data_IF_716162957656
#
_entry.id   IF_716162957656
#
_cell.length_a   1.000
_cell.length_b   1.000
_cell.length_c   1.000
_cell.angle_alpha   90.00
_cell.angle_beta   90.00
_cell.angle_gamma   90.00
#
_symmetry.space_group_name_H-M   'P 1'
#
loop_
_entity.id
_entity.type
_entity.pdbx_description
1 polymer ?
#
# COMPACT_ATOMS: atom_id res chain seq x y z
N UNK A 1 -26.40 20.29 11.25
CA UNK A 1 -25.86 19.30 12.27
C UNK A 1 -27.15 19.04 13.73
N UNK A 2 -26.79 18.04 14.13
CA UNK A 2 -27.18 18.20 15.23
C UNK A 2 -26.59 18.91 16.37
N UNK A 3 -27.28 19.17 17.37
CA UNK A 3 -26.75 20.81 17.30
C UNK A 3 -25.51 20.10 18.64
N UNK A 4 -25.60 18.76 18.82
CA UNK A 4 -25.05 18.75 20.37
C UNK A 4 -23.81 17.45 20.15
N UNK A 5 -23.41 17.33 18.65
CA UNK A 5 -21.99 16.59 18.69
C UNK A 5 -20.80 17.65 18.11
N UNK A 6 -19.75 17.67 18.66
CA UNK A 6 -19.15 18.01 18.54
C UNK A 6 -18.17 18.04 16.69
N UNK A 7 -17.63 18.74 16.54
CA UNK A 7 -17.03 19.06 14.87
C UNK A 7 -16.21 17.50 14.69
N UNK A 8 -15.65 16.74 15.77
CA UNK A 8 -14.63 15.60 15.92
C UNK A 8 -15.50 14.46 16.03
N UNK A 9 -16.72 14.35 16.70
CA UNK A 9 -17.79 13.17 17.06
C UNK A 9 -18.39 13.24 15.71
N UNK A 10 -18.90 14.38 15.07
CA UNK A 10 -19.61 14.44 13.59
C UNK A 10 -18.77 13.59 12.48
N UNK A 11 -18.04 14.13 12.42
CA UNK A 11 -16.51 13.28 11.55
C UNK A 11 -16.54 11.99 11.37
N UNK A 12 -16.16 11.34 13.13
CA UNK A 12 -16.23 9.49 13.67
C UNK A 12 -17.70 9.16 12.32
N UNK A 13 -18.67 9.58 13.26
CA UNK A 13 -20.30 9.10 13.08
C UNK A 13 -20.54 9.24 11.58
N UNK A 14 -19.86 9.81 11.06
CA UNK A 14 -20.59 10.25 9.47
C UNK A 14 -19.65 10.26 8.50
N UNK A 15 -18.30 9.31 9.27
CA UNK A 15 -17.30 9.18 8.23
C UNK A 15 -17.79 7.88 7.08
N UNK A 16 -17.01 8.18 5.86
CA UNK A 16 -17.20 7.01 4.50
C UNK A 16 -16.17 6.36 5.06
N UNK A 17 -14.47 6.47 5.81
CA UNK A 17 -14.04 5.04 6.26
C UNK A 17 -14.83 4.62 7.39
N UNK A 18 -14.26 3.32 7.53
CA UNK A 18 -14.52 2.25 8.92
C UNK A 18 -13.14 2.46 9.43
N UNK A 19 -13.33 3.57 10.38
CA UNK A 19 -12.55 3.39 11.84
C UNK A 19 -12.80 2.75 12.84
N UNK A 20 -11.26 2.21 13.35
CA UNK A 20 -11.73 0.85 14.34
C UNK A 20 -10.55 0.91 15.40
N UNK A 21 -10.46 1.09 16.13
CA UNK A 21 -8.94 0.37 17.15
C UNK A 21 -9.56 -0.88 18.38
N UNK A 22 -8.02 -1.42 18.44
CA UNK A 22 -7.88 -2.38 19.05
C UNK A 22 -6.59 -2.06 20.00
N UNK A 23 -6.96 -3.39 20.70
CA UNK A 23 -5.73 -3.04 21.89
C UNK A 23 -4.70 -4.08 21.66
N UNK A 24 -3.76 -4.16 22.91
CA UNK A 24 -2.60 -5.07 22.76
C UNK A 24 -2.47 -6.31 22.56
N UNK A 25 -4.10 -6.72 22.96
CA UNK A 25 -4.30 -8.20 22.64
C UNK A 25 -4.87 -8.42 21.16
N UNK A 26 -5.37 -7.22 20.17
CA UNK A 26 -5.68 -7.25 18.98
C UNK A 26 -7.09 -7.67 18.90
N UNK A 27 -7.69 -6.86 20.34
CA UNK A 27 -9.58 -6.66 20.72
C UNK A 27 -10.02 -5.38 20.06
N UNK A 28 -10.85 -5.60 19.13
CA UNK A 28 -11.74 -4.39 19.14
C UNK A 28 -12.23 -3.50 20.24
N UNK A 29 -11.67 -2.36 20.49
CA UNK A 29 -12.49 -1.53 21.87
C UNK A 29 -12.60 -0.51 21.32
N UNK A 30 -13.04 0.08 20.31
CA UNK A 30 -13.98 1.02 19.07
C UNK A 30 -14.34 0.44 18.02
N UNK A 31 -15.40 0.89 17.32
CA UNK A 31 -15.78 1.07 15.77
C UNK A 31 -16.84 1.77 15.36
N UNK A 32 -16.29 2.15 14.12
CA UNK A 32 -17.60 3.43 14.35
C UNK A 32 -18.55 2.92 13.29
N UNK A 33 -19.92 3.57 12.76
CA UNK A 33 -20.97 2.96 12.57
C UNK A 33 -20.14 2.17 10.98
N UNK A 34 -19.23 3.02 10.12
CA UNK A 34 -18.71 2.03 9.17
C UNK A 34 -18.24 1.07 8.84
N UNK A 35 -17.62 0.76 10.18
CA UNK A 35 -16.70 -0.41 10.01
C UNK A 35 -17.97 -1.66 10.94
N UNK A 36 -18.72 -1.01 11.19
CA UNK A 36 -19.81 -1.84 12.20
C UNK A 36 -20.55 -3.07 10.71
N UNK A 37 -21.07 -1.84 9.96
CA UNK A 37 -21.39 -2.39 8.80
C UNK A 37 -20.76 -3.17 7.58
N UNK A 38 -19.75 -3.12 7.90
CA UNK A 38 -18.59 -4.01 7.06
C UNK A 38 -18.66 -5.42 7.65
N UNK A 39 -18.75 -5.46 8.89
CA UNK A 39 -18.31 -6.29 9.56
C UNK A 39 -19.84 -7.12 9.85
N UNK A 40 -21.07 -6.49 9.34
CA UNK A 40 -22.09 -6.76 9.96
C UNK A 40 -22.62 -6.67 11.28
N UNK A 41 -22.37 -6.07 12.13
CA UNK A 41 -22.29 -6.45 13.77
C UNK A 41 -22.70 -4.79 14.21
N UNK A 42 -23.18 -4.63 15.58
CA UNK A 42 -23.54 -3.63 15.89
C UNK A 42 -22.21 -3.39 16.84
N UNK A 43 -22.07 -2.36 17.36
CA UNK A 43 -20.75 -1.58 17.85
C UNK A 43 -20.82 -2.30 19.30
N UNK A 44 -21.79 -3.13 20.01
CA UNK A 44 -21.36 -3.27 20.97
C UNK A 44 -21.05 -4.57 20.98
N UNK A 45 -21.47 -5.52 20.26
CA UNK A 45 -21.09 -6.39 19.58
C UNK A 45 -19.29 -6.67 18.32
N UNK A 46 -19.03 -5.73 18.76
CA UNK A 46 -17.71 -5.32 18.08
C UNK A 46 -16.88 -5.59 19.19
N UNK A 47 -17.15 -4.95 20.40
CA UNK A 47 -16.06 -4.71 21.60
C UNK A 47 -15.49 -5.84 22.22
N UNK A 48 -14.31 -5.45 22.03
CA UNK A 48 -13.44 -7.12 22.69
C UNK A 48 -13.50 -8.09 21.69
N UNK A 49 -14.06 -8.36 20.31
CA UNK A 49 -13.97 -9.19 19.18
C UNK A 49 -12.24 -9.20 18.78
N UNK A 50 -12.32 -10.37 18.45
CA UNK A 50 -11.00 -10.41 17.36
C UNK A 50 -12.01 -10.68 15.82
N UNK A 51 -10.74 -10.58 15.18
CA UNK A 51 -11.13 -10.53 13.80
C UNK A 51 -11.52 -12.01 13.30
N UNK A 52 -11.32 -13.11 13.88
CA UNK A 52 -11.73 -14.41 13.54
C UNK A 52 -13.28 -14.50 14.12
N UNK A 53 -13.67 -13.60 15.42
CA UNK A 53 -15.17 -13.61 15.74
C UNK A 53 -16.12 -13.26 14.57
N UNK A 54 -15.48 -12.08 14.06
CA UNK A 54 -15.97 -11.40 13.01
C UNK A 54 -16.30 -11.97 11.67
N UNK A 55 -15.02 -12.46 11.49
CA UNK A 55 -15.04 -13.19 9.95
C UNK A 55 -14.18 -14.46 10.12
N UNK A 56 -15.14 -15.29 10.11
CA UNK A 56 -14.73 -16.90 10.28
C UNK A 56 -13.75 -17.16 9.16
N UNK A 57 -13.79 -16.88 7.63
CA UNK A 57 -13.05 -17.40 6.92
C UNK A 57 -11.52 -16.52 7.18
N UNK A 58 -11.39 -15.48 8.64
CA UNK A 58 -9.62 -15.40 8.15
C UNK A 58 -9.22 -16.27 9.19
N UNK A 59 -9.85 -17.36 9.93
CA UNK A 59 -8.73 -18.12 10.55
C UNK A 59 -7.31 -18.86 10.22
N UNK A 60 -7.59 -19.22 8.59
CA UNK A 60 -6.55 -19.64 7.93
C UNK A 60 -5.04 -18.46 7.61
N UNK A 61 -5.63 -17.57 7.88
CA UNK A 61 -4.50 -16.14 7.86
C UNK A 61 -4.43 -15.36 9.12
N UNK A 62 -5.22 -16.01 10.05
CA UNK A 62 -4.80 -15.34 11.30
C UNK A 62 -3.84 -14.62 12.10
N UNK A 63 -3.00 -16.03 11.89
CA UNK A 63 -1.71 -15.58 12.48
C UNK A 63 -1.06 -14.49 11.17
N UNK A 64 -1.06 -14.08 10.21
CA UNK A 64 -0.66 -13.14 9.66
C UNK A 64 -1.22 -11.49 10.21
N UNK A 65 -2.38 -11.74 10.69
CA UNK A 65 -2.65 -10.27 11.13
C UNK A 65 -2.55 -10.29 12.99
N UNK A 66 -1.99 -10.95 13.39
CA UNK A 66 -1.81 -11.05 14.79
C UNK A 66 0.11 -10.69 14.75
N UNK A 67 0.61 -11.22 13.50
CA UNK A 67 2.21 -11.17 13.34
C UNK A 67 2.37 -9.43 13.44
N UNK A 68 1.56 -9.12 12.41
CA UNK A 68 1.54 -7.37 11.58
C UNK A 68 1.32 -6.55 13.19
N UNK A 69 0.12 -7.37 13.46
CA UNK A 69 -0.29 -5.96 15.01
C UNK A 69 0.64 -6.18 15.87
N UNK A 70 1.44 -7.39 16.37
CA UNK A 70 2.37 -7.26 17.14
C UNK A 70 3.76 -6.44 16.67
N UNK A 71 4.39 -6.76 15.46
CA UNK A 71 4.56 -5.62 15.07
C UNK A 71 4.69 -4.21 14.94
N UNK A 72 3.39 -3.86 15.15
CA UNK A 72 3.47 -2.45 14.92
C UNK A 72 3.59 -2.35 16.25
N UNK A 73 2.92 -3.13 16.92
CA UNK A 73 3.18 -2.44 18.56
C UNK A 73 4.71 -2.70 19.50
N UNK A 74 5.48 -3.27 18.53
CA UNK A 74 6.77 -3.15 19.38
C UNK A 74 7.67 -2.41 18.28
N UNK A 75 7.46 -2.07 17.29
CA UNK A 75 8.45 -1.49 16.30
C UNK A 75 7.58 -0.24 16.46
N UNK A 76 6.43 0.51 16.66
CA UNK A 76 5.66 1.65 16.16
C UNK A 76 5.67 2.07 14.93
N UNK A 77 6.22 1.49 14.07
CA UNK A 77 6.10 1.21 12.59
C UNK A 77 4.45 1.14 12.14
N UNK A 78 3.92 1.87 11.40
CA UNK A 78 2.64 1.41 10.55
C UNK A 78 2.78 0.58 9.53
N UNK A 79 1.59 -0.16 9.37
CA UNK A 79 1.13 -0.83 8.06
C UNK A 79 0.39 -0.58 7.42
N UNK A 80 -0.31 -1.20 5.80
CA UNK A 80 -0.96 -1.21 5.41
C UNK A 80 -1.18 -2.19 4.35
N UNK A 81 -2.30 -2.94 4.51
CA UNK A 81 -2.49 -4.44 4.29
C UNK A 81 -3.96 -4.13 3.34
N UNK A 82 -4.15 -5.44 2.38
CA UNK A 82 -4.58 -6.16 1.61
C UNK A 82 -6.05 -6.76 2.51
N UNK A 83 -6.82 -6.69 2.49
CA UNK A 83 -7.75 -7.74 3.34
C UNK A 83 -8.83 -8.30 2.60
N UNK A 84 -9.31 -9.33 2.20
CA UNK A 84 -9.91 -9.84 1.45
C UNK A 84 -10.65 -10.83 1.75
N UNK A 85 -11.87 -10.76 2.33
CA UNK A 85 -12.82 -11.94 3.18
C UNK A 85 -14.16 -11.35 2.98
N UNK A 86 -14.75 -12.95 3.02
CA UNK A 86 -16.31 -12.71 3.77
C UNK A 86 -17.14 -11.65 4.81
N UNK A 87 -16.78 -10.34 4.93
CA UNK A 87 -17.19 -9.74 5.36
C UNK A 87 -18.68 -9.25 5.67
N UNK A 88 -18.70 -9.64 6.42
CA UNK A 88 -20.71 -9.64 6.68
C UNK A 88 -21.31 -10.63 6.73
N UNK A 89 -20.58 -11.65 6.11
CA UNK A 89 -21.27 -13.31 6.51
C UNK A 89 -22.40 -12.57 5.16
N UNK A 90 -22.39 -12.56 3.84
CA UNK A 90 -22.78 -12.17 2.70
C UNK A 90 -22.46 -13.22 1.92
N UNK A 91 -21.82 -13.85 1.75
CA UNK A 91 -21.54 -15.32 1.03
C UNK A 91 -20.68 -14.54 -0.29
N UNK A 92 -20.07 -13.25 -0.19
CA UNK A 92 -19.51 -12.35 -0.93
C UNK A 92 -18.29 -11.83 -0.29
N UNK A 93 -16.79 -12.14 -1.35
CA UNK A 93 -15.94 -11.60 -0.98
C UNK A 93 -15.58 -10.13 -1.11
N UNK A 94 -15.22 -9.53 -0.30
CA UNK A 94 -15.10 -7.83 0.20
C UNK A 94 -13.43 -7.53 0.14
N UNK A 95 -12.60 -6.66 -0.67
CA UNK A 95 -11.44 -6.35 -0.16
C UNK A 95 -11.55 -4.78 0.47
N UNK A 96 -10.70 -4.69 1.34
CA UNK A 96 -9.96 -3.85 2.01
C UNK A 96 -8.95 -3.35 2.43
N UNK A 97 -8.66 -2.07 2.14
CA UNK A 97 -7.26 -1.57 2.35
C UNK A 97 -7.25 -1.08 3.67
N UNK A 98 -6.44 -1.49 4.23
CA UNK A 98 -6.58 -1.45 5.95
C UNK A 98 -5.30 -0.67 6.31
N UNK A 99 -5.05 0.58 6.72
CA UNK A 99 -4.31 1.40 7.53
C UNK A 99 -4.25 0.68 8.64
N UNK A 100 -3.21 0.68 9.53
CA UNK A 100 -2.84 0.39 10.83
C UNK A 100 -1.35 1.20 11.25
N UNK A 101 -2.05 1.66 12.07
CA UNK A 101 -1.08 2.82 13.10
C UNK A 101 -0.96 2.57 14.55
N UNK A 102 0.25 2.28 14.75
CA UNK A 102 0.00 2.33 16.52
C UNK A 102 -0.69 3.61 17.36
N UNK A 103 -0.80 3.31 18.18
CA UNK A 103 -2.29 4.56 19.65
C UNK A 103 -2.05 3.98 20.50
N UNK A 104 -2.15 4.74 20.89
CA UNK A 104 -2.20 5.16 22.52
C UNK A 104 -3.59 5.46 23.34
N UNK A 105 -3.99 4.45 24.30
CA UNK A 105 -5.39 4.11 24.32
C UNK A 105 -5.31 5.41 25.79
N UNK A 106 -6.61 5.43 26.40
CA UNK A 106 -7.04 6.41 26.88
C UNK A 106 -6.34 6.71 28.66
N UNK A 107 -5.77 4.73 28.65
CA UNK A 107 -5.87 4.28 30.28
C UNK A 107 -4.41 3.98 29.70
N UNK A 108 -3.36 4.88 28.89
CA UNK A 108 -1.95 5.03 28.47
C UNK A 108 -1.43 3.11 28.07
N UNK A 109 -2.17 2.64 27.77
CA UNK A 109 -1.82 1.50 27.30
C UNK A 109 -1.60 1.05 25.68
N UNK A 110 -0.76 0.48 24.97
CA UNK A 110 -0.02 0.20 23.69
C UNK A 110 -1.78 0.22 22.68
N UNK A 111 -2.43 0.20 21.96
CA UNK A 111 -3.10 0.29 21.14
C UNK A 111 -3.05 0.19 19.18
N UNK A 112 -3.82 0.19 18.28
CA UNK A 112 -3.36 0.35 17.14
C UNK A 112 -4.78 0.88 16.66
N UNK A 113 -4.75 2.08 15.73
CA UNK A 113 -5.81 2.62 15.00
C UNK A 113 -5.80 1.93 13.89
N UNK A 114 -6.56 1.59 12.98
CA UNK A 114 -7.29 0.52 11.99
C UNK A 114 -7.86 2.12 11.06
N UNK A 115 -7.66 1.91 9.92
CA UNK A 115 -8.75 2.67 8.86
C UNK A 115 -8.72 1.56 7.59
N UNK A 116 -10.33 1.48 7.52
CA UNK A 116 -10.94 0.67 6.82
C UNK A 116 -10.73 1.44 5.24
N UNK A 117 -10.74 1.21 4.18
CA UNK A 117 -11.12 1.47 2.66
C UNK A 117 -11.71 0.46 2.13
N UNK A 118 -13.04 -0.05 1.93
CA UNK A 118 -13.29 -0.79 0.59
C UNK A 118 -12.81 -0.30 -0.79
N UNK A 119 -11.98 -1.10 -1.56
CA UNK A 119 -11.48 -1.12 -2.67
C UNK A 119 -12.40 -1.90 -3.37
N UNK A 120 -13.27 -1.09 -4.76
CA UNK A 120 -13.89 -1.53 -5.15
C UNK A 120 -13.25 -1.59 -6.59
N UNK A 121 -12.12 -1.11 -7.03
CA UNK A 121 -11.53 -0.16 -8.13
C UNK A 121 -10.17 -0.97 -8.14
N UNK A 122 -10.23 -2.02 -7.74
CA UNK A 122 -8.23 -3.00 -7.31
C UNK A 122 -8.04 -3.51 -8.74
N UNK A 123 -6.35 -2.80 -9.25
CA UNK A 123 -6.38 -3.84 -11.03
C UNK A 123 -6.24 -5.39 -10.45
N UNK A 124 -6.13 -5.88 -11.40
CA UNK A 124 -6.32 -7.69 -10.93
C UNK A 124 -4.43 -7.46 -11.03
N UNK A 125 -3.76 -7.22 -11.57
CA UNK A 125 -2.06 -7.08 -11.27
C UNK A 125 -1.69 -7.36 -10.01
N UNK A 126 -2.66 -6.37 -8.85
CA UNK A 126 -2.05 -6.27 -7.41
C UNK A 126 -2.79 -7.79 -6.87
N UNK A 127 -3.37 -8.28 -7.25
CA UNK A 127 -3.48 -9.82 -6.87
C UNK A 127 -2.59 -10.95 -7.00
N UNK A 128 -1.96 -10.81 -8.36
CA UNK A 128 -0.92 -11.57 -9.22
C UNK A 128 0.44 -11.09 -8.71
N UNK A 129 0.70 -10.08 -7.72
CA UNK A 129 1.96 -9.82 -7.42
C UNK A 129 2.22 -8.80 -6.18
N UNK A 130 1.85 -9.96 -5.12
CA UNK A 130 1.88 -9.38 -4.06
C UNK A 130 2.80 -8.81 -3.32
N UNK A 131 4.26 -9.87 -3.15
CA UNK A 131 5.70 -9.50 -2.76
C UNK A 131 6.15 -8.56 -3.36
N UNK A 132 5.98 -8.17 -4.88
CA UNK A 132 7.03 -7.31 -5.74
C UNK A 132 6.66 -6.09 -5.34
N UNK A 133 5.45 -5.56 -4.91
CA UNK A 133 5.23 -3.72 -5.22
C UNK A 133 6.14 -3.81 -3.71
N UNK A 134 7.21 -2.80 -3.90
CA UNK A 134 7.61 -1.79 -2.74
C UNK A 134 7.06 -0.28 -3.28
N UNK A 135 6.73 0.17 -1.98
CA UNK A 135 6.74 1.53 -1.93
C UNK A 135 7.34 2.30 -2.91
N UNK A 136 6.76 3.58 -4.23
CA UNK A 136 7.77 4.41 -4.62
C UNK A 136 8.75 4.91 -4.08
N UNK A 137 9.90 5.20 -4.14
CA UNK A 137 11.19 6.05 -3.59
C UNK A 137 11.08 7.14 -4.79
N UNK A 138 11.27 8.44 -3.88
CA UNK A 138 11.63 9.92 -4.98
C UNK A 138 13.09 10.24 -5.09
N UNK A 139 13.70 9.40 -3.89
CA UNK A 139 15.17 9.81 -3.81
C UNK A 139 15.99 8.45 -4.41
N UNK A 140 17.12 9.58 -5.07
CA UNK A 140 17.59 8.33 -5.90
C UNK A 140 18.56 7.40 -4.93
N UNK A 141 18.49 5.68 -5.83
CA UNK A 141 19.05 4.88 -4.54
C UNK A 141 20.12 4.20 -4.88
N UNK A 142 21.26 4.55 -5.86
CA UNK A 142 22.39 4.57 -6.16
C UNK A 142 23.31 5.90 -6.63
N UNK A 143 24.32 6.18 -6.73
CA UNK A 143 25.05 7.16 -7.40
C UNK A 143 25.62 6.27 -8.32
N UNK A 144 25.13 5.42 -9.12
CA UNK A 144 25.57 4.27 -10.08
C UNK A 144 25.33 5.27 -11.72
N UNK A 145 23.61 5.59 -11.82
CA UNK A 145 23.36 5.99 -12.82
C UNK A 145 22.77 7.97 -12.68
N UNK A 146 23.02 8.85 -13.72
CA UNK A 146 22.31 9.86 -13.89
C UNK A 146 21.14 9.81 -13.52
N UNK A 147 20.87 11.05 -13.44
CA UNK A 147 19.25 10.97 -13.54
C UNK A 147 18.72 10.50 -15.04
N UNK A 148 19.17 10.81 -16.00
CA UNK A 148 18.80 10.83 -17.74
C UNK A 148 19.05 9.23 -18.13
N UNK A 149 19.66 8.83 -17.34
CA UNK A 149 20.29 6.86 -17.42
C UNK A 149 18.90 6.23 -16.32
N UNK A 150 18.78 6.81 -15.18
CA UNK A 150 17.66 5.98 -14.16
C UNK A 150 16.31 6.76 -15.01
N UNK A 151 15.94 7.57 -16.18
CA UNK A 151 15.05 7.49 -16.89
C UNK A 151 14.87 6.69 -17.90
N UNK A 152 15.84 5.99 -18.27
CA UNK A 152 15.60 5.14 -19.29
C UNK A 152 15.50 3.95 -18.50
N UNK A 153 15.90 3.63 -17.32
CA UNK A 153 16.09 2.14 -16.56
C UNK A 153 14.40 2.26 -15.69
N UNK A 154 13.69 3.04 -15.78
CA UNK A 154 12.71 2.76 -15.18
C UNK A 154 11.63 2.46 -16.41
N UNK A 155 11.50 3.14 -17.57
CA UNK A 155 10.78 2.57 -18.80
C UNK A 155 11.12 1.11 -18.81
N UNK A 156 12.25 0.77 -19.01
CA UNK A 156 12.47 -0.69 -19.23
C UNK A 156 11.74 -1.40 -18.17
N UNK A 157 12.04 -1.15 -17.19
CA UNK A 157 11.44 -1.99 -15.81
C UNK A 157 10.35 -2.12 -15.70
N UNK A 158 8.84 -0.74 -16.71
CA UNK A 158 8.01 -0.99 -16.50
C UNK A 158 7.39 -1.73 -18.11
N UNK A 159 8.29 -2.40 -18.76
CA UNK A 159 7.85 -2.80 -19.88
C UNK A 159 7.77 -2.11 -21.12
N UNK A 160 8.02 -0.68 -21.14
CA UNK A 160 8.11 -0.26 -22.57
C UNK A 160 8.46 -0.59 -23.67
N UNK A 161 7.83 -0.85 -24.77
CA UNK A 161 8.75 -0.84 -26.07
C UNK A 161 10.05 0.22 -26.49
N UNK A 162 11.18 -0.27 -26.28
CA UNK A 162 12.52 0.30 -26.49
C UNK A 162 12.13 1.59 -27.59
N UNK A 163 11.26 1.00 -28.96
CA UNK A 163 10.87 2.35 -29.67
C UNK A 163 10.08 3.44 -29.61
N UNK A 164 9.46 3.17 -28.24
CA UNK A 164 8.23 4.35 -28.37
C UNK A 164 9.35 5.21 -27.13
N UNK A 165 10.12 4.58 -26.12
CA UNK A 165 11.27 5.41 -25.36
C UNK A 165 11.71 6.41 -25.55
N UNK A 166 11.84 6.78 -26.60
CA UNK A 166 12.33 8.03 -27.34
C UNK A 166 11.59 9.07 -27.61
N UNK A 167 10.35 8.58 -27.37
CA UNK A 167 9.16 9.99 -28.01
C UNK A 167 8.79 10.50 -26.39
N UNK A 168 9.06 9.19 -25.38
CA UNK A 168 8.32 9.54 -24.04
C UNK A 168 9.18 10.74 -23.42
N UNK A 169 10.64 10.31 -23.78
CA UNK A 169 11.89 11.05 -23.30
C UNK A 169 12.11 12.52 -24.14
N UNK A 170 11.62 12.41 -25.04
CA UNK A 170 11.99 13.51 -26.14
C UNK A 170 13.46 13.37 -26.33
N UNK A 171 13.52 12.05 -26.85
CA UNK A 171 15.11 12.02 -27.64
C UNK A 171 15.24 11.60 -28.90
N UNK A 172 16.51 11.25 -29.27
CA UNK A 172 16.52 9.99 -30.55
C UNK A 172 16.80 8.70 -30.17
N UNK A 173 16.43 7.47 -30.85
CA UNK A 173 16.75 6.42 -30.64
C UNK A 173 18.30 6.12 -30.22
N UNK A 174 19.23 6.95 -31.08
CA UNK A 174 20.81 6.52 -30.83
C UNK A 174 20.98 6.99 -29.68
N UNK A 175 20.17 8.45 -28.86
CA UNK A 175 20.77 8.65 -27.36
C UNK A 175 20.34 7.80 -26.52
N UNK A 176 18.97 6.83 -27.14
CA UNK A 176 18.75 5.83 -25.98
C UNK A 176 19.70 4.77 -26.09
N UNK A 177 20.14 4.09 -27.14
CA UNK A 177 20.80 3.09 -27.11
C UNK A 177 22.06 3.29 -26.39
N UNK A 178 22.63 4.28 -26.35
CA UNK A 178 23.89 4.86 -25.79
C UNK A 178 23.65 5.01 -24.29
N UNK A 179 22.60 5.17 -23.81
CA UNK A 179 22.25 5.40 -22.30
C UNK A 179 22.05 4.08 -21.86
N UNK A 180 21.29 3.44 -22.81
CA UNK A 180 21.20 1.70 -22.42
C UNK A 180 22.61 1.01 -22.13
N UNK A 181 23.63 1.26 -23.21
CA UNK A 181 24.89 0.73 -23.12
C UNK A 181 25.86 1.42 -21.96
N UNK A 182 25.78 2.73 -21.59
CA UNK A 182 26.16 2.90 -20.45
C UNK A 182 25.74 2.48 -19.33
N UNK A 183 24.81 2.31 -19.08
CA UNK A 183 23.74 1.62 -18.10
C UNK A 183 24.56 -0.06 -17.63
N UNK A 184 24.47 -0.71 -19.10
CA UNK A 184 25.22 -1.92 -18.89
C UNK A 184 26.52 -2.10 -18.52
N UNK A 185 27.59 -0.83 -19.07
CA UNK A 185 29.18 -0.81 -18.83
C UNK A 185 29.17 -0.94 -17.36
N UNK A 186 28.17 -0.08 -16.72
CA UNK A 186 28.61 0.82 -15.06
C UNK A 186 28.40 -0.21 -14.57
N UNK A 187 27.68 -1.76 -14.85
CA UNK A 187 26.76 -2.77 -13.94
C UNK A 187 27.24 -3.54 -14.40
N UNK A 188 28.36 -3.67 -15.47
CA UNK A 188 28.85 -4.78 -15.73
C UNK A 188 27.82 -5.95 -16.66
N UNK A 189 26.71 -5.43 -17.34
CA UNK A 189 25.55 -6.48 -17.28
C UNK A 189 25.78 -6.52 -19.26
N UNK A 190 25.38 -7.45 -19.76
CA UNK A 190 25.52 -7.87 -21.28
C UNK A 190 24.33 -6.65 -22.11
N UNK A 191 23.05 -6.89 -21.21
CA UNK A 191 21.91 -6.03 -22.12
C UNK A 191 20.72 -5.86 -21.23
N UNK A 192 19.66 -4.97 -22.05
CA UNK A 192 18.77 -4.31 -21.04
C UNK A 192 18.05 -5.27 -19.91
N UNK A 193 18.29 -6.93 -20.49
CA UNK A 193 17.51 -7.66 -19.89
C UNK A 193 17.97 -8.16 -18.55
N UNK A 194 19.67 -8.53 -18.65
CA UNK A 194 20.36 -8.58 -17.51
C UNK A 194 20.80 -7.08 -16.52
N UNK A 195 20.07 -5.99 -17.06
CA UNK A 195 20.08 -4.87 -16.53
C UNK A 195 18.68 -4.59 -15.59
N UNK A 196 17.92 -5.28 -16.28
CA UNK A 196 16.60 -5.03 -15.24
C UNK A 196 16.60 -5.85 -14.50
N UNK A 197 17.04 -7.23 -14.69
CA UNK A 197 17.45 -8.17 -13.68
C UNK A 197 18.27 -7.50 -12.38
N UNK A 198 19.69 -7.09 -12.55
CA UNK A 198 20.77 -6.51 -12.32
C UNK A 198 19.61 -5.46 -10.85
N UNK A 199 18.76 -4.48 -11.53
CA UNK A 199 18.00 -3.33 -10.80
C UNK A 199 17.43 -4.10 -9.62
N UNK A 200 16.59 -4.97 -10.47
CA UNK A 200 15.33 -5.61 -9.32
C UNK A 200 16.42 -6.49 -7.99
N UNK A 201 17.34 -6.97 -8.35
CA UNK A 201 18.28 -7.48 -7.08
C UNK A 201 18.77 -6.72 -6.60
N UNK A 202 19.05 -5.72 -7.17
CA UNK A 202 19.51 -4.58 -6.03
C UNK A 202 18.84 -3.75 -5.25
N UNK A 203 17.42 -3.58 -5.14
CA UNK A 203 15.95 -2.92 -5.15
C UNK A 203 16.23 -2.16 -5.77
N UNK A 204 16.71 -1.14 -6.95
CA UNK A 204 15.89 -0.24 -7.74
C UNK A 204 15.02 -0.27 -8.39
N UNK A 205 14.26 -1.02 -8.45
CA UNK A 205 12.71 -1.08 -9.12
C UNK A 205 11.61 -0.85 -8.56
N UNK A 206 11.91 0.38 -7.70
CA UNK A 206 10.66 1.39 -7.04
C UNK A 206 11.28 2.54 -7.25
N UNK A 207 12.22 3.22 -7.95
CA UNK A 207 12.79 4.07 -7.79
C UNK A 207 11.88 4.98 -9.21
N UNK A 208 11.50 6.22 -9.04
CA UNK A 208 10.76 7.05 -9.62
C UNK A 208 11.46 8.71 -9.87
N UNK A 209 12.15 8.75 -11.17
CA UNK A 209 13.00 9.88 -11.82
C UNK A 209 12.20 11.12 -11.34
N UNK A 210 12.75 12.57 -11.26
CA UNK A 210 11.97 13.45 -11.28
C UNK A 210 11.13 14.01 -12.54
N UNK A 211 11.71 13.49 -13.67
CA UNK A 211 11.15 13.65 -14.95
C UNK A 211 9.61 13.15 -15.15
N UNK A 212 9.02 12.48 -14.39
CA UNK A 212 8.17 11.42 -14.33
C UNK A 212 7.53 12.40 -13.45
N UNK A 213 7.53 13.11 -12.41
CA UNK A 213 6.95 14.02 -11.51
C UNK A 213 6.55 14.94 -11.90
N UNK A 214 5.42 15.00 -12.68
CA UNK A 214 4.85 16.23 -13.37
C UNK A 214 3.90 17.05 -11.98
N UNK A 215 4.37 18.28 -11.56
CA UNK A 215 3.53 19.50 -11.10
C UNK A 215 2.14 19.13 -11.48
N UNK A 216 1.56 18.21 -10.42
CA UNK A 216 -0.32 18.60 -10.86
C UNK A 216 -0.96 17.46 -10.18
N UNK A 217 -2.62 17.84 -9.98
CA UNK A 217 -3.21 17.10 -9.75
C UNK A 217 -3.72 15.81 -10.83
N UNK A 218 -3.09 15.01 -10.39
CA UNK A 218 -3.43 13.43 -11.15
C UNK A 218 -4.69 12.75 -10.38
N UNK A 219 -5.55 12.67 -11.16
CA UNK A 219 -6.74 11.90 -10.61
C UNK A 219 -6.64 10.72 -11.28
N UNK A 220 -6.73 9.59 -10.15
CA UNK A 220 -6.57 8.20 -10.10
C UNK A 220 -7.92 7.90 -9.95
N UNK A 221 -8.55 7.59 -11.54
CA UNK A 221 -10.15 6.94 -11.44
C UNK A 221 -9.99 5.50 -11.40
#
# INVERSE_FOLDING_TARGET
MDPDLTPVEYYFDHSLFGWAIKDCNSQYVYGNKMVCQYFGVTENKLLGCLDTDLTPDVSEHYEHILYDDQKILTTNEMSIVLKTFDYGRRNRLRSFLVEKRPWRLNDGTDGIVCTYIEITNVYFSTFLMPCERKPFVFTRPANIFTDKEWEVVLLLQCGVKQNSIPDILGISSSTLRNRIMRCCDKTGVANSATLIQHCNQKGWDNYIPPFFLIKGHVSIT
#
